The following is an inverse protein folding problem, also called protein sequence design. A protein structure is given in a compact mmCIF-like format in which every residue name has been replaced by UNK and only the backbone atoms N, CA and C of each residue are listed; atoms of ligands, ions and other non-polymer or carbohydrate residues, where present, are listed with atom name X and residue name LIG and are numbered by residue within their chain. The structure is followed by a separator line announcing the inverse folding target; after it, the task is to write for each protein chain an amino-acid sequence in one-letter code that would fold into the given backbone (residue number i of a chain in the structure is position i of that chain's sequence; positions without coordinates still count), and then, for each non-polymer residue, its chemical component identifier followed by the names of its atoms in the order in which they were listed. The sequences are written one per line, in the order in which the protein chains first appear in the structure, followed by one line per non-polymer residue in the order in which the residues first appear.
data_IF_203643910018
#
_entry.id   IF_203643910018
#
_cell.length_a   1.000
_cell.length_b   1.000
_cell.length_c   1.000
_cell.angle_alpha   90.00
_cell.angle_beta   90.00
_cell.angle_gamma   90.00
#
_symmetry.space_group_name_H-M   'P 1'
#
loop_
_entity.id
_entity.type
_entity.pdbx_description
1 polymer ?
#
# COMPACT_ATOMS: atom_id res chain seq x y z
N UNK A 1 17.49 -4.91 -33.42
CA UNK A 1 15.82 -4.83 -32.87
C UNK A 1 15.97 -3.85 -31.79
N UNK A 2 15.22 -2.83 -31.64
CA UNK A 2 14.76 -2.00 -30.46
C UNK A 2 13.87 -2.49 -29.83
N UNK A 3 14.32 -3.18 -28.78
CA UNK A 3 12.92 -3.40 -27.51
C UNK A 3 12.81 -2.35 -26.76
N UNK A 4 11.62 -1.32 -27.76
CA UNK A 4 11.11 -0.06 -26.33
C UNK A 4 10.25 -0.75 -25.82
N UNK A 5 10.32 -0.27 -24.68
CA UNK A 5 9.40 -0.74 -23.68
C UNK A 5 8.50 -0.23 -23.49
N UNK A 6 7.59 -0.81 -23.33
CA UNK A 6 6.00 -0.31 -23.59
C UNK A 6 5.60 -0.67 -22.04
N UNK A 7 5.17 1.38 -21.66
CA UNK A 7 4.56 1.79 -19.97
C UNK A 7 3.16 1.34 -20.24
N UNK A 8 3.08 0.16 -19.43
CA UNK A 8 2.02 -0.53 -19.25
C UNK A 8 1.05 0.33 -17.84
N UNK A 9 1.97 1.14 -17.10
CA UNK A 9 1.31 2.52 -15.99
C UNK A 9 -0.19 3.52 -17.10
N UNK A 10 1.17 3.57 -18.39
CA UNK A 10 0.00 4.60 -19.01
C UNK A 10 -1.56 4.39 -19.18
N UNK A 11 -2.27 2.76 -19.22
CA UNK A 11 -2.50 2.21 -19.29
C UNK A 11 -3.86 1.52 -18.02
N UNK A 12 -4.95 2.13 -17.75
CA UNK A 12 -5.29 2.46 -16.27
C UNK A 12 -4.68 2.22 -15.29
N UNK A 13 -3.65 2.88 -15.13
CA UNK A 13 -2.32 3.01 -13.85
C UNK A 13 -1.62 1.17 -14.16
N UNK A 14 -1.77 0.44 -14.69
CA UNK A 14 -1.29 -1.24 -14.98
C UNK A 14 -2.21 -1.94 -14.37
N UNK A 15 -3.10 -1.19 -13.76
CA UNK A 15 -4.06 -1.93 -12.63
C UNK A 15 -3.68 -1.66 -11.29
N UNK A 16 -2.80 -1.14 -11.12
CA UNK A 16 -2.43 -0.62 -9.89
C UNK A 16 -3.27 0.45 -8.82
N UNK A 17 -3.37 0.13 -7.40
CA UNK A 17 -4.60 0.87 -6.60
C UNK A 17 -3.93 2.17 -6.48
N UNK A 18 -2.41 2.20 -6.35
CA UNK A 18 -1.62 3.47 -6.02
C UNK A 18 -0.74 3.80 -6.97
N UNK A 19 0.08 3.10 -6.77
CA UNK A 19 1.57 3.64 -7.62
C UNK A 19 1.63 2.86 -8.60
N UNK A 20 1.88 2.76 -9.81
CA UNK A 20 2.89 2.53 -10.83
C UNK A 20 3.69 2.75 -11.25
N UNK A 21 5.05 1.58 -11.01
CA UNK A 21 6.24 1.88 -11.61
C UNK A 21 6.74 1.23 -13.26
N UNK A 22 6.71 1.95 -14.31
CA UNK A 22 6.91 1.01 -15.35
C UNK A 22 8.38 0.51 -15.57
N UNK A 23 8.89 -0.19 -15.71
CA UNK A 23 10.11 -1.06 -15.59
C UNK A 23 10.35 -1.96 -17.23
N UNK A 24 11.88 -2.08 -17.56
CA UNK A 24 11.85 -2.74 -19.05
C UNK A 24 11.57 -4.27 -18.69
N UNK A 25 10.49 -4.22 -19.74
CA UNK A 25 9.46 -5.74 -19.54
C UNK A 25 8.84 -5.60 -18.86
N UNK A 26 8.57 -4.90 -18.02
CA UNK A 26 6.87 -5.00 -16.95
C UNK A 26 6.63 -3.52 -16.10
N UNK A 27 6.25 -3.62 -15.13
CA UNK A 27 5.70 -3.03 -14.50
C UNK A 27 5.67 -2.98 -12.74
N UNK A 28 6.14 -2.18 -11.72
CA UNK A 28 6.00 -2.84 -10.24
C UNK A 28 4.65 -1.68 -9.88
N UNK A 29 4.01 -2.27 -9.01
CA UNK A 29 2.96 -1.87 -8.17
C UNK A 29 3.59 -1.39 -6.93
N UNK A 30 3.03 -0.48 -6.26
CA UNK A 30 3.02 0.08 -4.78
C UNK A 30 2.55 0.91 -4.49
N UNK A 31 1.98 0.67 -3.07
CA UNK A 31 1.25 1.39 -1.97
C UNK A 31 1.43 2.49 -1.03
N UNK A 32 0.58 3.04 -0.56
CA UNK A 32 0.76 4.34 -0.40
C UNK A 32 1.56 3.88 1.27
N UNK A 33 2.29 4.64 2.01
CA UNK A 33 2.61 4.64 3.80
C UNK A 33 1.43 4.03 4.19
N UNK A 34 1.19 3.40 4.93
CA UNK A 34 0.46 2.39 6.20
C UNK A 34 -0.85 1.15 4.95
N UNK A 35 -0.45 1.43 4.01
CA UNK A 35 -0.69 -0.42 3.19
C UNK A 35 0.35 -1.21 2.41
N UNK A 36 -0.51 -2.09 2.60
CA UNK A 36 0.10 -3.57 2.24
C UNK A 36 -0.02 -3.95 0.54
N UNK A 37 0.69 -4.01 -0.37
CA UNK A 37 0.19 -4.67 -1.55
C UNK A 37 0.05 -6.40 -1.53
N UNK A 38 -1.19 -6.76 -1.85
CA UNK A 38 -2.04 -7.64 -1.98
C UNK A 38 -0.65 -8.87 -2.78
N UNK A 39 -1.41 -10.01 -2.80
CA UNK A 39 -1.16 -11.03 -3.55
C UNK A 39 -1.21 -11.21 -5.30
N UNK A 40 -2.28 -10.16 -5.71
CA UNK A 40 -2.29 -10.03 -6.88
C UNK A 40 -1.57 -8.84 -7.32
N UNK A 41 -0.35 -8.49 -6.61
CA UNK A 41 0.53 -7.44 -6.93
C UNK A 41 0.29 -6.22 -7.39
N UNK A 42 -1.11 -6.10 -7.29
CA UNK A 42 -1.92 -4.54 -8.23
C UNK A 42 -2.92 -4.02 -6.79
N UNK A 43 -3.56 -4.78 -5.84
CA UNK A 43 -4.31 -3.76 -4.87
C UNK A 43 -3.79 -3.47 -3.97
N UNK A 44 -4.01 -2.90 -2.94
CA UNK A 44 -3.51 -1.74 -1.60
C UNK A 44 -4.46 -2.31 -0.93
N UNK A 45 -3.88 -3.34 0.13
CA UNK A 45 -5.08 -3.77 1.83
C UNK A 45 -4.28 -2.55 3.09
N UNK A 46 -4.99 -1.94 3.78
CA UNK A 46 -4.77 -0.74 4.91
C UNK A 46 -4.22 -2.05 5.80
N UNK A 47 -3.04 -1.35 6.05
CA UNK A 47 -1.82 -2.55 7.53
C UNK A 47 -2.49 -2.11 8.43
N UNK A 48 -3.49 -3.04 9.20
CA UNK A 48 -3.79 -2.52 10.75
C UNK A 48 -2.39 -2.55 11.57
N UNK A 49 -2.20 -1.91 11.74
CA UNK A 49 -1.10 -1.56 12.75
C UNK A 49 -1.53 -1.83 14.48
N UNK A 50 -2.86 -1.78 14.53
CA UNK A 50 -3.64 -2.27 15.86
C UNK A 50 -3.58 -3.58 16.42
N UNK A 51 -3.41 -4.71 15.02
CA UNK A 51 -2.87 -6.19 14.86
C UNK A 51 -1.36 -6.27 15.32
N UNK A 52 -0.65 -5.35 15.47
CA UNK A 52 0.68 -5.66 15.68
C UNK A 52 0.84 -5.30 17.37
N UNK A 53 1.65 -6.36 17.62
CA UNK A 53 2.32 -6.15 19.24
C UNK A 53 2.65 -5.14 19.63
N UNK A 54 2.27 -4.69 20.81
CA UNK A 54 2.87 -3.34 21.67
C UNK A 54 2.78 -2.01 20.61
N UNK A 55 1.65 -1.44 19.78
CA UNK A 55 1.27 -0.62 19.01
C UNK A 55 0.78 0.61 19.82
N UNK A 56 0.05 0.40 20.74
CA UNK A 56 -0.37 1.84 21.68
C UNK A 56 -0.34 0.93 23.04
N UNK A 57 -0.41 1.73 24.12
CA UNK A 57 -0.46 0.86 25.52
C UNK A 57 -1.68 0.80 26.29
N UNK A 58 -3.12 1.68 25.99
CA UNK A 58 -4.44 1.47 25.92
C UNK A 58 -5.16 1.39 24.60
N UNK A 59 -5.62 2.30 24.62
CA UNK A 59 -6.52 1.67 23.00
C UNK A 59 -6.22 2.36 21.55
N UNK A 60 -6.14 1.46 20.96
CA UNK A 60 -5.64 1.82 19.50
C UNK A 60 -7.05 1.76 18.36
N UNK A 61 -7.08 2.91 17.40
CA UNK A 61 -7.81 2.73 16.77
C UNK A 61 -7.02 2.64 15.11
N UNK A 62 -7.62 2.22 14.57
CA UNK A 62 -6.44 2.12 13.06
C UNK A 62 -8.23 2.68 12.23
N UNK A 63 -7.14 3.37 11.29
CA UNK A 63 -7.75 4.17 10.13
C UNK A 63 -7.04 3.66 8.87
N UNK A 64 -7.49 3.91 7.38
CA UNK A 64 -6.90 4.00 6.45
C UNK A 64 -5.95 4.75 6.10
N UNK A 65 -4.54 3.81 6.20
CA UNK A 65 -3.18 4.31 6.35
C UNK A 65 -2.30 5.00 7.42
N UNK A 66 -2.98 4.72 8.67
CA UNK A 66 -2.74 5.52 9.41
C UNK A 66 -3.51 4.83 10.80
N UNK A 67 -2.87 4.95 12.23
CA UNK A 67 -4.01 4.33 13.46
C UNK A 67 -3.63 5.98 14.37
N UNK A 68 -4.55 5.60 15.39
CA UNK A 68 -4.61 6.67 16.67
C UNK A 68 -4.51 5.60 17.50
N UNK A 69 -3.72 5.94 18.32
CA UNK A 69 -3.60 5.73 19.78
C UNK A 69 -4.15 6.27 20.62
N UNK A 70 -5.64 6.25 21.87
CA UNK A 70 -6.23 7.06 22.87
C UNK A 70 -6.14 5.96 24.39
N UNK A 71 -5.65 7.55 25.12
CA UNK A 71 -5.31 6.99 26.48
C UNK A 71 -6.68 7.43 27.31
N UNK A 72 -7.15 6.50 27.94
CA UNK A 72 -8.01 6.16 28.94
C UNK A 72 -7.90 7.43 29.89
N UNK A 73 -9.15 8.60 29.68
CA UNK A 73 -8.82 9.43 30.88
C UNK A 73 -9.14 8.84 32.53
N UNK A 74 -7.94 9.03 33.60
CA UNK A 74 -7.89 8.44 34.65
C UNK A 74 -8.72 9.42 35.43
#
# INVERSE_FOLDING_TARGET
KTCKDIDECQSRNGGCDHFCKNTVGSFDCSCKKGFKLLTDEKSCQDVDECSLDRTCDHSCLNHPGTFTCACNKG
#
